data_IF_112569389536
#
_entry.id   IF_112569389536
#
_cell.length_a   1.000
_cell.length_b   1.000
_cell.length_c   1.000
_cell.angle_alpha   90.00
_cell.angle_beta   90.00
_cell.angle_gamma   90.00
#
_symmetry.space_group_name_H-M   'P 1'
#
loop_
_entity.id
_entity.type
_entity.pdbx_description
1 polymer ?
#
# COMPACT_ATOMS: atom_id res chain seq x y z
N UNK A 1 -15.19 20.47 -2.92
CA UNK A 1 -15.80 19.30 -2.37
C UNK A 1 -15.64 17.90 -3.23
N UNK A 2 -14.81 16.95 -2.79
CA UNK A 2 -13.81 16.10 -3.89
C UNK A 2 -14.41 14.79 -3.22
N UNK A 3 -15.27 14.30 -4.02
CA UNK A 3 -15.99 12.63 -3.95
C UNK A 3 -14.93 11.76 -4.16
N UNK A 4 -14.79 10.72 -2.94
CA UNK A 4 -13.92 9.79 -2.98
C UNK A 4 -15.11 8.59 -3.21
N UNK A 5 -14.77 7.43 -3.90
CA UNK A 5 -14.97 6.27 -3.99
C UNK A 5 -14.73 5.60 -3.18
N UNK A 6 -15.66 5.17 -2.22
CA UNK A 6 -15.34 3.75 -1.61
C UNK A 6 -14.36 2.79 -2.54
N UNK A 7 -13.13 2.97 -2.35
CA UNK A 7 -12.69 2.13 -3.47
C UNK A 7 -12.14 0.24 -3.03
N UNK A 8 -12.36 -0.10 -1.37
CA UNK A 8 -12.34 -1.19 -1.00
C UNK A 8 -13.89 -1.72 -0.80
N UNK A 9 -14.83 -1.57 -1.03
CA UNK A 9 -16.34 -1.88 -0.45
C UNK A 9 -16.31 -3.09 -1.24
N UNK A 10 -16.12 -3.11 -2.21
CA UNK A 10 -16.21 -3.80 -3.82
C UNK A 10 -15.38 -5.56 -3.60
N UNK A 11 -15.06 -5.82 -2.59
CA UNK A 11 -14.68 -7.05 -2.54
C UNK A 11 -15.75 -7.72 -1.22
N UNK A 12 -16.59 -8.37 -1.73
CA UNK A 12 -17.87 -8.97 -1.07
C UNK A 12 -18.83 -7.92 -0.67
N UNK A 13 -20.21 -7.89 -1.82
CA UNK A 13 -20.89 -7.29 -1.28
C UNK A 13 -22.07 -8.05 -0.85
N UNK A 14 -22.04 -7.48 0.47
CA UNK A 14 -23.69 -8.30 1.43
C UNK A 14 -23.88 -6.26 2.20
N UNK A 15 -24.87 -5.85 1.71
CA UNK A 15 -25.54 -4.77 1.53
C UNK A 15 -25.45 -3.86 2.56
N UNK A 16 -25.43 -2.19 1.11
CA UNK A 16 -24.85 -0.85 1.32
C UNK A 16 -25.50 -0.80 2.85
N UNK A 17 -25.32 -0.76 3.95
CA UNK A 17 -25.49 -0.63 4.79
C UNK A 17 -24.59 -1.23 6.37
N UNK A 18 -23.48 -2.11 5.77
CA UNK A 18 -23.21 -3.33 6.29
C UNK A 18 -21.57 -2.64 6.81
N UNK A 19 -21.50 -2.79 8.23
CA UNK A 19 -20.46 -2.30 8.22
C UNK A 19 -19.22 -2.94 8.80
N UNK A 20 -18.78 -3.68 7.45
CA UNK A 20 -17.90 -4.79 7.67
C UNK A 20 -16.57 -4.21 8.94
N UNK A 21 -15.81 -5.85 9.44
CA UNK A 21 -14.70 -5.57 10.00
C UNK A 21 -13.65 -4.77 9.86
N UNK A 22 -13.14 -5.08 7.91
CA UNK A 22 -12.04 -4.33 7.04
C UNK A 22 -12.60 -2.65 7.64
N UNK A 23 -13.61 -2.47 6.84
CA UNK A 23 -14.34 -0.99 7.19
C UNK A 23 -14.20 -0.38 7.80
N UNK A 24 -14.40 -0.60 9.10
CA UNK A 24 -14.49 -0.74 10.31
C UNK A 24 -12.77 0.32 10.75
N UNK A 25 -12.07 -0.89 10.46
CA UNK A 25 -10.63 -0.72 10.65
C UNK A 25 -9.95 0.07 9.88
N UNK A 26 -10.39 0.18 8.70
CA UNK A 26 -10.16 1.26 7.42
C UNK A 26 -10.00 2.42 8.07
N UNK A 27 -11.29 3.09 8.45
CA UNK A 27 -12.06 4.16 8.92
C UNK A 27 -11.60 4.63 10.47
N UNK A 28 -10.86 3.74 10.72
CA UNK A 28 -10.59 4.34 12.88
C UNK A 28 -9.01 4.76 12.40
N UNK A 29 -8.21 3.91 11.61
CA UNK A 29 -6.69 4.40 10.91
C UNK A 29 -7.09 5.18 10.29
N UNK A 30 -8.00 5.63 9.18
CA UNK A 30 -7.82 7.00 8.91
C UNK A 30 -8.19 8.18 9.44
N UNK A 31 -8.84 7.92 10.33
CA UNK A 31 -9.52 8.75 11.58
C UNK A 31 -8.57 9.24 12.64
N UNK A 32 -7.79 8.77 13.03
CA UNK A 32 -6.22 8.75 13.92
C UNK A 32 -5.41 9.38 12.82
N UNK A 33 -5.23 9.19 11.59
CA UNK A 33 -4.02 9.13 10.53
C UNK A 33 -4.08 10.35 9.72
N UNK A 34 -5.64 11.30 9.45
CA UNK A 34 -5.77 12.22 9.35
C UNK A 34 -4.65 13.50 9.78
N UNK A 35 -4.00 13.27 10.51
CA UNK A 35 -2.90 14.19 11.24
C UNK A 35 -1.95 14.31 10.86
N UNK A 36 -1.03 12.94 9.72
CA UNK A 36 -0.36 12.07 9.06
C UNK A 36 0.22 11.89 7.91
N UNK A 37 -0.76 12.54 6.89
CA UNK A 37 -0.15 12.55 5.53
C UNK A 37 -0.44 11.04 4.50
N UNK A 38 0.01 11.41 3.07
CA UNK A 38 -0.72 10.07 2.55
C UNK A 38 0.06 8.90 2.42
N UNK A 39 1.44 8.63 2.74
CA UNK A 39 1.82 7.54 3.11
C UNK A 39 1.71 6.56 3.46
N UNK A 40 0.55 6.64 4.33
CA UNK A 40 -0.23 5.66 4.85
C UNK A 40 -0.88 4.95 4.46
N UNK A 41 -0.91 4.38 2.91
CA UNK A 41 -2.23 3.30 2.74
C UNK A 41 -1.67 1.82 2.26
N UNK A 42 -0.50 1.65 2.38
CA UNK A 42 0.43 0.26 2.42
C UNK A 42 -0.16 -0.18 3.55
N UNK A 43 0.37 0.63 4.80
CA UNK A 43 0.34 0.35 6.15
C UNK A 43 -1.25 -0.08 6.73
N UNK A 44 -2.02 0.81 6.02
CA UNK A 44 -3.91 0.58 6.18
C UNK A 44 -4.18 -0.79 5.53
N UNK A 45 -3.46 -0.58 4.82
CA UNK A 45 -4.02 -2.09 3.68
C UNK A 45 -3.57 -3.25 4.79
N UNK A 46 -2.16 -4.00 4.86
CA UNK A 46 -1.51 -4.53 5.54
C UNK A 46 -2.48 -5.08 7.07
N UNK A 47 -3.09 -3.79 7.48
CA UNK A 47 -3.63 -4.45 9.03
C UNK A 47 -5.30 -4.07 8.27
N UNK A 48 -5.56 -3.98 7.31
CA UNK A 48 -7.18 -4.42 6.89
C UNK A 48 -7.01 -5.69 6.27
N UNK A 49 -5.66 -6.06 5.62
CA UNK A 49 -5.88 -7.67 5.18
C UNK A 49 -5.81 -8.42 6.52
N UNK A 50 -5.13 -8.31 7.35
CA UNK A 50 -5.27 -8.98 8.69
C UNK A 50 -5.99 -9.17 9.10
N UNK A 51 -6.28 -8.55 9.30
CA UNK A 51 -8.04 -8.26 9.87
C UNK A 51 -9.39 -9.40 9.07
N UNK A 52 -8.94 -8.89 7.79
CA UNK A 52 -9.83 -9.96 7.05
C UNK A 52 -9.21 -11.54 7.26
N UNK A 53 -7.89 -11.31 7.00
CA UNK A 53 -7.65 -13.27 7.24
C UNK A 53 -8.08 -13.56 8.28
N UNK A 54 -8.37 -13.31 9.85
CA UNK A 54 -9.00 -14.08 10.36
C UNK A 54 -10.21 -14.85 10.01
N UNK A 55 -10.86 -14.62 10.01
CA UNK A 55 -12.11 -15.72 8.67
C UNK A 55 -11.37 -16.53 7.85
N UNK A 56 -10.13 -16.51 7.29
CA UNK A 56 -9.60 -16.89 5.65
C UNK A 56 -8.99 -18.02 6.53
N UNK A 57 -8.07 -17.44 7.39
CA UNK A 57 -7.23 -18.69 7.72
C UNK A 57 -7.29 -19.72 8.32
N UNK A 58 -7.01 -20.99 7.41
CA UNK A 58 -6.88 -22.05 8.99
C UNK A 58 -6.86 -22.43 10.07
N UNK A 59 -5.68 -21.76 10.66
CA UNK A 59 -4.58 -21.28 12.01
C UNK A 59 -5.84 -20.72 12.47
N UNK A 60 -6.70 -19.45 12.15
CA UNK A 60 -7.70 -18.63 13.31
C UNK A 60 -8.81 -18.92 13.03
N UNK A 61 -9.60 -19.19 11.83
CA UNK A 61 -10.82 -19.09 11.63
C UNK A 61 -11.63 -20.05 12.49
N UNK A 62 -11.37 -21.04 12.51
CA UNK A 62 -12.21 -21.98 13.36
C UNK A 62 -11.12 -22.06 15.21
N UNK A 63 -10.71 -20.71 15.80
CA UNK A 63 -10.54 -20.77 17.01
C UNK A 63 -11.04 -19.64 17.70
N UNK A 64 -12.39 -20.38 19.05
CA UNK A 64 -13.13 -19.60 19.31
C UNK A 64 -12.71 -18.41 20.17
N UNK A 65 -11.06 -18.80 20.57
CA UNK A 65 -10.51 -17.03 21.13
C UNK A 65 -10.81 -16.16 20.42
N UNK A 66 -9.86 -16.19 19.29
CA UNK A 66 -9.87 -15.07 18.14
C UNK A 66 -10.87 -14.59 17.70
N UNK A 67 -12.47 -15.28 17.92
CA UNK A 67 -13.40 -14.74 17.28
C UNK A 67 -15.08 -14.64 18.74
N UNK A 68 -14.19 -14.91 19.76
CA UNK A 68 -15.33 -14.47 21.06
C UNK A 68 -16.17 -15.39 21.40
N UNK A 69 -16.18 -16.72 20.83
CA UNK A 69 -16.87 -17.74 20.72
C UNK A 69 -16.64 -18.69 21.79
N UNK A 70 -17.79 -19.38 21.86
CA UNK A 70 -17.57 -20.27 22.49
C UNK A 70 -17.64 -20.14 23.95
N UNK A 71 -18.28 -18.69 24.58
CA UNK A 71 -18.11 -18.70 25.68
C UNK A 71 -17.11 -17.95 26.35
N UNK A 72 -16.15 -18.11 25.54
CA UNK A 72 -14.50 -18.06 26.58
C UNK A 72 -13.55 -16.98 26.24
N UNK A 73 -15.19 -16.28 26.88
CA UNK A 73 -14.64 -14.22 27.24
C UNK A 73 -13.36 -14.18 28.11
N UNK A 74 -13.22 -14.66 29.16
CA UNK A 74 -11.83 -14.63 29.61
C UNK A 74 -10.71 -15.00 28.59
N UNK A 75 -10.99 -16.04 28.04
CA UNK A 75 -9.64 -16.56 26.90
C UNK A 75 -9.18 -15.69 26.16
N UNK A 76 -10.35 -15.20 25.66
CA UNK A 76 -10.67 -14.08 24.52
C UNK A 76 -9.74 -12.65 24.53
N UNK A 77 -10.37 -12.19 25.65
CA UNK A 77 -9.57 -10.90 27.15
C UNK A 77 -8.25 -11.55 26.78
N UNK A 78 -7.93 -12.27 27.43
CA UNK A 78 -6.67 -12.39 27.70
C UNK A 78 -5.91 -12.99 26.26
N UNK A 79 -6.23 -13.34 25.50
CA UNK A 79 -5.58 -13.08 23.82
C UNK A 79 -5.17 -11.85 23.59
N UNK A 80 -6.61 -11.16 23.20
CA UNK A 80 -6.53 -9.57 23.36
C UNK A 80 -5.42 -8.81 23.85
N UNK A 81 -4.80 -9.00 25.00
CA UNK A 81 -4.21 -8.35 26.22
C UNK A 81 -2.91 -8.77 25.51
N UNK A 82 -2.57 -10.40 25.29
CA UNK A 82 -1.05 -10.63 24.59
C UNK A 82 -0.73 -10.43 23.19
N UNK A 83 -2.05 -9.78 22.32
CA UNK A 83 -1.93 -9.24 21.26
C UNK A 83 -1.55 -7.60 21.29
N UNK A 84 -2.17 -7.33 22.00
CA UNK A 84 -2.02 -5.94 22.62
C UNK A 84 -0.30 -5.73 23.01
N UNK A 85 0.19 -6.60 23.79
CA UNK A 85 2.05 -6.65 24.21
C UNK A 85 2.68 -6.74 23.11
N UNK A 86 2.53 -7.91 22.49
CA UNK A 86 3.00 -7.85 20.88
C UNK A 86 3.21 -6.88 20.13
N UNK A 87 1.77 -5.75 20.08
CA UNK A 87 2.04 -5.22 18.64
C UNK A 87 3.42 -3.94 19.11
N UNK A 88 3.07 -3.63 20.78
CA UNK A 88 4.04 -2.87 21.37
C UNK A 88 5.52 -3.41 21.66
N UNK A 89 5.81 -4.66 21.91
CA UNK A 89 7.05 -4.77 21.98
C UNK A 89 7.51 -4.47 19.97
N UNK A 90 6.49 -5.16 19.20
CA UNK A 90 7.36 -5.05 17.69
C UNK A 90 7.53 -4.01 17.28
N UNK A 91 6.76 -2.83 18.06
CA UNK A 91 6.93 -1.36 17.19
C UNK A 91 8.40 -0.60 18.18
N UNK A 92 8.23 -0.90 19.45
CA UNK A 92 9.51 -0.62 20.28
C UNK A 92 10.89 -1.13 19.04
N UNK A 93 10.79 -2.77 18.99
CA UNK A 93 11.79 -3.36 17.81
C UNK A 93 11.30 -3.04 16.98
N UNK A 94 11.08 -2.24 16.21
CA UNK A 94 10.64 -1.44 14.77
C UNK A 94 10.89 -2.83 14.24
N UNK A 95 9.99 -3.92 14.33
CA UNK A 95 9.59 -4.96 13.63
C UNK A 95 8.10 -4.19 12.91
N UNK A 96 8.07 -3.33 12.35
CA UNK A 96 6.45 -2.84 12.12
C UNK A 96 5.26 -3.63 11.06
N UNK A 97 5.97 -4.43 10.44
CA UNK A 97 5.10 -5.70 9.44
C UNK A 97 5.29 -6.77 10.47
N UNK A 98 5.38 -6.93 11.70
CA UNK A 98 5.26 -8.11 12.70
C UNK A 98 3.68 -7.23 13.85
N UNK A 99 3.57 -5.54 13.93
CA UNK A 99 3.19 -5.07 14.69
C UNK A 99 2.04 -4.61 13.72
N UNK A 100 1.45 -4.57 13.15
CA UNK A 100 0.35 -4.28 11.81
C UNK A 100 -0.30 -5.48 10.92
N UNK A 101 0.47 -6.89 11.48
CA UNK A 101 -0.11 -8.05 11.42
C UNK A 101 -1.18 -8.33 12.77
N UNK A 102 0.21 -7.87 14.09
CA UNK A 102 -1.11 -8.12 15.53
C UNK A 102 -1.93 -7.33 15.41
N UNK A 103 -1.98 -5.87 14.82
CA UNK A 103 -2.96 -5.03 15.13
C UNK A 103 -4.20 -5.35 14.28
N UNK A 104 -4.21 -6.38 13.35
CA UNK A 104 -5.15 -6.65 12.20
C UNK A 104 -5.97 -7.61 13.00
N UNK A 105 -5.07 -8.34 13.52
CA UNK A 105 -5.82 -9.53 14.69
C UNK A 105 -6.00 -9.64 15.86
N UNK A 106 -5.43 -7.90 16.58
CA UNK A 106 -6.50 -7.05 17.91
C UNK A 106 -7.76 -6.78 17.17
N UNK A 107 -7.50 -6.17 15.82
CA UNK A 107 -9.17 -4.91 16.02
C UNK A 107 -9.98 -6.14 15.71
N UNK A 108 -9.80 -7.26 14.74
CA UNK A 108 -10.97 -8.44 14.69
C UNK A 108 -11.27 -8.85 15.59
N UNK A 109 -10.60 -9.58 16.83
CA UNK A 109 -11.16 -10.14 17.47
C UNK A 109 -12.02 -9.13 18.57
N UNK A 110 -11.50 -7.65 18.76
CA UNK A 110 -12.30 -6.31 19.50
C UNK A 110 -13.45 -6.43 18.67
N UNK A 111 -13.76 -5.86 16.98
CA UNK A 111 -14.77 -6.39 16.80
C UNK A 111 -16.17 -7.25 16.95
N UNK A 112 -15.20 -8.42 17.05
CA UNK A 112 -16.13 -9.97 17.30
C UNK A 112 -16.87 -9.81 19.02
N UNK A 113 -15.83 -9.14 19.79
CA UNK A 113 -16.83 -8.67 21.32
C UNK A 113 -18.04 -8.47 21.12
N UNK A 114 -18.16 -7.41 20.03
CA UNK A 114 -19.14 -6.52 20.38
C UNK A 114 -20.44 -6.72 19.44
N UNK A 115 -19.99 -8.34 18.27
CA UNK A 115 -20.76 -8.75 17.53
C UNK A 115 -21.28 -10.07 18.26
N UNK A 116 -20.30 -10.84 18.96
CA UNK A 116 -20.58 -12.10 19.06
C UNK A 116 -20.57 -12.15 20.85
N UNK A 117 -20.26 -11.16 21.56
CA UNK A 117 -20.73 -10.73 22.88
C UNK A 117 -22.27 -10.49 22.94
N UNK A 118 -22.87 -10.49 24.55
CA UNK A 118 -24.30 -10.30 24.78
C UNK A 118 -24.15 -8.71 25.43
N UNK A 119 -22.99 -8.37 24.91
CA UNK A 119 -22.53 -6.60 25.33
C UNK A 119 -23.59 -5.61 25.23
N UNK A 120 -24.12 -5.48 23.83
CA UNK A 120 -25.44 -5.26 23.42
C UNK A 120 -26.26 -5.13 23.69
N UNK A 121 -26.99 -6.77 23.59
CA UNK A 121 -28.41 -7.05 24.28
C UNK A 121 -28.55 -6.45 25.82
N UNK A 122 -27.29 -6.28 26.39
CA UNK A 122 -27.64 -5.98 27.76
C UNK A 122 -27.96 -4.58 27.80
N UNK A 123 -27.84 -4.02 26.91
CA UNK A 123 -28.25 -2.38 26.82
C UNK A 123 -27.22 -1.60 27.02
N UNK A 124 -25.90 -1.96 26.96
CA UNK A 124 -24.58 -1.34 26.89
C UNK A 124 -24.66 -0.12 25.87
N UNK A 125 -24.12 0.91 26.08
CA UNK A 125 -24.10 1.93 25.30
C UNK A 125 -22.62 2.10 24.86
N UNK A 126 -21.87 1.60 25.50
CA UNK A 126 -20.39 2.35 25.55
C UNK A 126 -18.92 1.56 25.57
N UNK A 127 -18.23 1.77 25.47
CA UNK A 127 -17.02 0.73 25.13
C UNK A 127 -16.94 0.17 26.26
N UNK A 128 -16.61 -1.05 26.16
CA UNK A 128 -15.87 -2.01 27.19
C UNK A 128 -14.48 -2.13 27.63
N UNK A 129 -14.13 -1.20 28.63
CA UNK A 129 -13.00 -0.18 28.56
C UNK A 129 -12.03 -1.50 29.10
N UNK A 130 -12.69 -2.52 30.26
CA UNK A 130 -11.83 -3.83 30.87
C UNK A 130 -11.29 -4.86 29.73
N UNK A 131 -11.42 -4.94 27.99
CA UNK A 131 -11.02 -5.74 27.11
C UNK A 131 -9.57 -5.34 27.08
N UNK A 132 -8.74 -4.16 27.66
CA UNK A 132 -8.07 -3.69 27.12
C UNK A 132 -7.12 -3.45 28.22
N UNK A 133 -8.00 -2.86 29.12
CA UNK A 133 -7.57 -2.49 30.71
C UNK A 133 -7.63 -2.62 32.01
N UNK A 134 -6.87 -3.86 31.98
CA UNK A 134 -7.22 -4.81 33.29
C UNK A 134 -7.53 -4.25 34.39
N UNK A 135 -7.45 -2.68 34.46
CA UNK A 135 -7.65 -2.00 36.13
C UNK A 135 -9.17 -1.17 36.42
N UNK A 136 -9.96 -1.49 35.10
CA UNK A 136 -11.32 -1.05 34.53
C UNK A 136 -12.01 -2.31 35.51
N UNK A 137 -13.13 -1.45 36.01
CA UNK A 137 -13.90 -2.99 36.11
C UNK A 137 -14.42 -4.01 35.46
N UNK A 138 -14.09 -5.66 35.94
CA UNK A 138 -14.87 -6.14 35.04
C UNK A 138 -16.73 -6.61 35.18
N UNK A 139 -17.45 -6.23 34.08
CA UNK A 139 -18.68 -6.57 33.91
C UNK A 139 -18.79 -7.95 33.74
N UNK A 140 -19.90 -8.71 34.52
CA UNK A 140 -19.99 -10.36 33.96
C UNK A 140 -20.66 -10.33 32.67
N UNK A 141 -20.04 -10.60 31.41
CA UNK A 141 -20.62 -10.60 30.10
C UNK A 141 -21.66 -12.27 30.35
N UNK A 142 -22.72 -12.13 30.04
CA UNK A 142 -23.53 -13.84 30.18
C UNK A 142 -23.32 -14.55 29.46
N UNK A 143 -22.94 -15.88 30.39
CA UNK A 143 -23.08 -17.01 29.56
C UNK A 143 -24.35 -17.21 28.56
N UNK A 144 -23.71 -17.79 27.23
CA UNK A 144 -24.85 -18.25 26.52
C UNK A 144 -25.30 -19.08 26.68
N UNK A 145 -26.57 -19.85 26.08
CA UNK A 145 -27.22 -20.74 26.44
C UNK A 145 -26.54 -22.50 26.28
N UNK A 146 -27.05 -22.92 27.44
CA UNK A 146 -26.79 -24.55 27.81
C UNK A 146 -25.65 -25.20 26.83
N UNK A 147 -24.46 -26.19 27.28
CA UNK A 147 -24.31 -26.95 27.27
C UNK A 147 -24.75 -28.47 26.58
N UNK A 148 -26.03 -28.62 27.08
CA UNK A 148 -26.75 -29.81 26.87
C UNK A 148 -26.04 -31.37 27.16
N UNK A 149 -25.45 -31.19 28.48
CA UNK A 149 -25.13 -32.31 29.24
C UNK A 149 -25.98 -32.91 30.14
N UNK A 150 -25.46 -33.93 30.75
CA UNK A 150 -26.48 -34.70 31.95
C UNK A 150 -26.43 -33.74 33.13
N UNK A 151 -25.89 -33.69 33.78
CA UNK A 151 -25.36 -32.43 34.40
C UNK A 151 -25.71 -30.75 34.22
N UNK A 152 -26.14 -30.57 33.11
CA UNK A 152 -26.34 -29.24 32.42
C UNK A 152 -27.95 -28.76 33.17
N UNK A 153 -28.01 -28.07 34.34
CA UNK A 153 -29.59 -27.72 34.72
C UNK A 153 -30.60 -26.46 33.61
N UNK A 154 -29.76 -26.05 32.02
CA UNK A 154 -30.18 -25.34 31.66
C UNK A 154 -30.52 -25.58 30.19
N UNK A 155 -30.33 -27.36 30.19
CA UNK A 155 -30.54 -28.23 29.22
C UNK A 155 -31.99 -28.38 28.40
N UNK A 156 -32.79 -27.64 28.98
CA UNK A 156 -33.99 -27.67 28.97
C UNK A 156 -35.13 -26.32 28.98
N UNK A 157 -33.88 -25.35 28.90
CA UNK A 157 -34.08 -23.92 28.47
C UNK A 157 -34.04 -24.10 26.93
N UNK A 158 -35.02 -23.45 26.15
CA UNK A 158 -34.88 -23.33 24.87
C UNK A 158 -33.71 -21.89 24.55
N UNK A 159 -32.23 -22.28 24.15
CA UNK A 159 -31.93 -21.28 23.97
C UNK A 159 -32.05 -20.17 22.79
N UNK A 160 -32.32 -19.41 23.34
CA UNK A 160 -33.07 -18.20 22.56
C UNK A 160 -32.17 -17.72 21.62
N UNK A 161 -31.54 -17.68 20.69
CA UNK A 161 -30.88 -17.28 19.40
C UNK A 161 -29.74 -16.92 19.27
N UNK A 162 -29.20 -17.08 18.32
CA UNK A 162 -27.39 -16.84 18.20
C UNK A 162 -27.14 -15.49 18.63
N UNK A 163 -25.98 -15.22 18.73
CA UNK A 163 -25.27 -14.27 19.65
C UNK A 163 -24.71 -13.77 18.44
N UNK A 164 -25.50 -13.95 17.04
CA UNK A 164 -24.18 -13.20 15.83
C UNK A 164 -25.39 -11.65 15.31
N UNK A 165 -24.32 -10.29 15.61
CA UNK A 165 -24.70 -9.44 15.05
C UNK A 165 -24.00 -9.07 13.49
N UNK A 166 -23.60 -10.14 12.86
CA UNK A 166 -22.23 -9.50 12.12
C UNK A 166 -22.79 -8.55 10.78
N UNK A 167 -24.33 -8.83 10.57
CA UNK A 167 -24.94 -8.53 9.22
C UNK A 167 -26.34 -7.95 9.95
N UNK A 168 -26.67 -7.02 8.79
CA UNK A 168 -28.07 -6.16 9.19
C UNK A 168 -28.94 -7.75 8.42
N UNK A 169 -28.95 -8.29 7.68
CA UNK A 169 -29.54 -9.50 7.13
C UNK A 169 -29.99 -10.65 8.24
N UNK A 170 -31.59 -11.15 8.11
CA UNK A 170 -31.70 -12.02 9.29
C UNK A 170 -31.56 -12.84 8.96
N UNK A 171 -30.94 -13.01 7.89
CA UNK A 171 -31.10 -14.95 7.16
C UNK A 171 -29.21 -15.07 8.00
N UNK A 172 -28.76 -14.22 7.98
CA UNK A 172 -27.36 -14.40 8.33
C UNK A 172 -26.81 -14.16 10.22
N UNK A 173 -27.67 -13.27 10.30
CA UNK A 173 -27.52 -12.72 12.04
C UNK A 173 -28.74 -12.77 12.76
N UNK A 174 -29.01 -13.73 13.47
CA UNK A 174 -30.26 -13.55 14.42
C UNK A 174 -30.84 -12.53 15.05
N UNK A 175 -29.64 -11.88 15.77
CA UNK A 175 -29.98 -10.08 16.00
C UNK A 175 -29.17 -9.53 14.93
N UNK A 176 -29.64 -9.18 13.64
CA UNK A 176 -29.71 -8.45 12.73
C UNK A 176 -29.45 -6.54 13.52
N UNK A 177 -30.70 -6.89 13.69
CA UNK A 177 -31.70 -5.46 14.12
C UNK A 177 -30.83 -4.79 15.07
N UNK A 178 -29.07 -5.08 15.88
CA UNK A 178 -28.03 -4.92 16.91
C UNK A 178 -27.13 -4.10 16.43
N UNK A 179 -26.74 -4.87 14.76
CA UNK A 179 -25.63 -5.07 14.30
C UNK A 179 -25.05 -3.50 14.07
N UNK A 180 -26.23 -2.63 13.89
CA UNK A 180 -25.57 -1.12 13.68
C UNK A 180 -24.95 -0.87 15.23
N UNK A 181 -25.59 -1.04 15.80
CA UNK A 181 -25.52 -0.86 17.42
C UNK A 181 -23.88 -1.35 17.71
N UNK A 182 -23.67 -2.55 17.75
CA UNK A 182 -22.48 -3.44 17.77
C UNK A 182 -21.17 -3.01 16.68
N UNK A 183 -21.71 -2.39 15.67
CA UNK A 183 -20.66 -2.24 14.56
C UNK A 183 -20.34 -0.55 15.17
N UNK A 184 -21.15 0.15 15.64
CA UNK A 184 -20.91 1.54 16.14
C UNK A 184 -19.61 1.22 17.30
N UNK A 185 -20.00 0.93 18.47
CA UNK A 185 -19.27 0.12 19.49
C UNK A 185 -17.77 -0.39 19.54
N UNK A 186 -17.67 -1.22 18.01
CA UNK A 186 -16.79 -2.09 17.63
C UNK A 186 -15.68 -0.68 16.76
N UNK A 187 -16.74 0.21 16.18
CA UNK A 187 -15.62 1.74 15.64
C UNK A 187 -14.97 2.14 16.68
N UNK A 188 -16.03 2.39 17.48
CA UNK A 188 -15.30 3.52 18.75
C UNK A 188 -13.92 2.37 19.63
N UNK A 189 -14.14 1.46 19.86
CA UNK A 189 -13.37 0.48 20.71
C UNK A 189 -12.16 0.52 19.57
N UNK A 190 -12.46 0.54 18.29
CA UNK A 190 -11.25 0.34 17.06
C UNK A 190 -10.27 1.55 17.32
N UNK A 191 -11.40 2.62 17.29
CA UNK A 191 -10.21 4.46 17.35
C UNK A 191 -9.36 4.22 18.53
N UNK A 192 -10.28 4.42 19.89
CA UNK A 192 -9.57 4.06 20.90
C UNK A 192 -8.68 3.26 21.12
N UNK A 193 -8.63 2.11 20.95
CA UNK A 193 -7.29 1.24 20.85
C UNK A 193 -6.30 1.53 19.90
N UNK A 194 -6.53 2.27 18.91
CA UNK A 194 -5.26 3.10 17.98
C UNK A 194 -4.67 4.11 19.11
N UNK A 195 -6.01 5.24 19.37
CA UNK A 195 -5.24 6.10 20.09
C UNK A 195 -4.74 5.79 21.24
N UNK A 196 -4.74 5.07 22.18
CA UNK A 196 -4.38 4.33 23.54
C UNK A 196 -2.69 3.79 22.89
N UNK A 197 -2.99 2.88 21.44
CA UNK A 197 -1.69 2.48 21.25
C UNK A 197 -0.49 3.87 20.77
N UNK A 198 -0.98 4.75 19.78
CA UNK A 198 -0.26 6.51 19.54
C UNK A 198 0.34 6.75 20.68
N UNK A 199 -0.40 6.90 22.11
CA UNK A 199 -0.60 7.30 23.16
C UNK A 199 0.87 6.54 23.82
N UNK A 200 0.85 4.78 24.25
CA UNK A 200 2.08 4.16 24.40
C UNK A 200 3.34 4.32 23.58
N UNK A 201 2.93 4.10 22.09
CA UNK A 201 4.34 3.95 21.68
C UNK A 201 5.00 5.38 21.31
N UNK A 202 4.27 6.91 21.98
CA UNK A 202 4.86 7.95 21.28
C UNK A 202 4.69 8.22 19.65
N UNK A 203 4.32 9.09 19.20
CA UNK A 203 3.81 9.37 18.23
C UNK A 203 4.63 9.28 16.76
N UNK A 204 6.40 9.40 17.21
CA UNK A 204 7.20 8.96 16.17
C UNK A 204 7.11 7.92 15.60
N UNK A 205 7.47 6.72 16.99
CA UNK A 205 7.14 5.25 16.46
C UNK A 205 5.59 4.99 16.20
N UNK A 206 4.67 5.54 16.29
CA UNK A 206 2.86 5.28 15.67
C UNK A 206 3.55 5.95 14.24
N UNK A 207 4.52 7.04 14.13
CA UNK A 207 4.54 7.03 12.28
C UNK A 207 4.94 6.38 11.89
N UNK A 208 6.25 5.60 12.60
CA UNK A 208 7.02 4.51 11.60
C UNK A 208 6.44 3.28 11.75
N UNK A 209 5.18 3.35 12.39
CA UNK A 209 4.33 1.93 12.42
C UNK A 209 3.21 2.08 11.13
N UNK A 210 2.93 3.54 10.91
CA UNK A 210 1.80 3.69 9.90
C UNK A 210 2.64 4.39 8.57
N UNK A 211 4.17 4.89 8.89
CA UNK A 211 4.42 5.24 7.24
C UNK A 211 5.80 5.40 6.30
N UNK A 212 6.30 4.62 7.05
CA UNK A 212 7.93 3.75 6.75
C UNK A 212 7.40 2.59 5.85
N UNK A 213 6.77 3.00 4.40
CA UNK A 213 7.54 2.16 3.28
C UNK A 213 8.94 2.54 3.31
N UNK A 214 9.39 1.13 2.88
CA UNK A 214 10.88 1.78 2.33
C UNK A 214 10.70 2.30 0.92
N UNK A 215 11.96 2.93 0.71
CA UNK A 215 11.38 4.01 -0.80
C UNK A 215 11.55 2.46 -1.87
N UNK A 216 11.26 2.46 -3.29
CA UNK A 216 10.40 2.04 -4.16
C UNK A 216 11.84 2.45 -5.12
N UNK A 217 12.43 1.50 -6.18
CA UNK A 217 12.56 1.82 -7.32
C UNK A 217 12.07 1.44 -8.15
N UNK A 218 11.81 2.25 -9.25
CA UNK A 218 11.18 2.60 -9.95
C UNK A 218 11.32 2.90 -11.30
N UNK A 219 10.95 2.45 -12.71
CA UNK A 219 11.82 2.46 -13.87
C UNK A 219 10.15 2.47 -14.71
N UNK A 220 10.66 3.51 -15.33
CA UNK A 220 9.20 4.29 -16.69
C UNK A 220 9.96 3.98 -17.71
N UNK A 221 9.79 3.01 -18.33
CA UNK A 221 10.81 2.88 -20.09
C UNK A 221 9.47 3.10 -21.19
N UNK A 222 10.21 3.93 -21.69
CA UNK A 222 9.93 4.17 -22.97
C UNK A 222 9.88 2.73 -23.80
N UNK A 223 8.78 2.11 -24.26
CA UNK A 223 8.61 0.45 -25.31
C UNK A 223 8.46 1.15 -26.74
N UNK A 224 8.41 2.35 -27.24
CA UNK A 224 8.14 2.63 -28.61
C UNK A 224 8.80 1.88 -29.63
N UNK A 225 8.91 1.84 -30.80
CA UNK A 225 10.07 1.25 -31.91
C UNK A 225 11.19 2.15 -32.19
N UNK A 226 11.26 3.44 -31.83
CA UNK A 226 12.20 3.86 -31.97
C UNK A 226 13.71 3.65 -31.24
N UNK A 227 12.86 3.52 -29.71
CA UNK A 227 13.69 2.77 -28.80
C UNK A 227 14.16 0.97 -28.95
N UNK A 228 13.93 0.58 -30.05
CA UNK A 228 14.39 -0.87 -30.34
C UNK A 228 16.22 -1.33 -30.32
N UNK A 229 16.74 -0.45 -30.36
CA UNK A 229 17.84 -0.35 -30.45
C UNK A 229 18.70 0.32 -29.03
N UNK A 230 17.92 0.75 -28.59
CA UNK A 230 18.13 1.16 -27.05
C UNK A 230 17.84 0.40 -25.84
N UNK A 231 16.61 -0.35 -26.03
CA UNK A 231 15.55 -0.85 -25.52
C UNK A 231 16.51 -2.13 -24.07
N UNK A 232 17.51 -2.59 -25.27
CA UNK A 232 18.44 -3.28 -24.41
C UNK A 232 19.64 -2.99 -23.65
N UNK A 233 19.84 -1.67 -23.81
CA UNK A 233 20.82 -0.68 -23.27
C UNK A 233 19.99 -0.48 -22.11
N UNK A 234 18.50 0.48 -22.17
CA UNK A 234 18.76 0.31 -20.65
C UNK A 234 17.51 -0.83 -20.06
N UNK A 235 17.47 -1.93 -20.35
CA UNK A 235 17.56 -3.01 -19.70
C UNK A 235 18.74 -3.35 -18.56
N UNK A 236 20.00 -3.66 -19.40
CA UNK A 236 21.05 -3.54 -18.76
C UNK A 236 21.63 -2.44 -17.69
N UNK A 237 21.19 -0.97 -17.91
CA UNK A 237 21.52 -0.03 -17.03
C UNK A 237 20.52 -0.72 -15.47
N UNK A 238 19.01 -1.04 -15.91
CA UNK A 238 18.06 -0.97 -14.79
C UNK A 238 18.74 -2.65 -14.29
N UNK A 239 19.02 -3.11 -14.89
CA UNK A 239 20.02 -4.16 -14.05
C UNK A 239 20.80 -3.77 -12.84
N UNK A 240 21.82 -3.47 -13.27
CA UNK A 240 23.19 -2.42 -12.98
C UNK A 240 22.71 -1.63 -11.23
N UNK A 241 21.51 -1.25 -11.55
CA UNK A 241 21.16 -0.34 -11.17
C UNK A 241 19.91 -1.14 -9.55
N UNK A 242 19.45 -1.86 -10.31
CA UNK A 242 18.65 -3.29 -9.47
C UNK A 242 20.33 -3.86 -8.44
N UNK A 243 21.35 -4.19 -9.00
CA UNK A 243 22.01 -4.40 -8.54
C UNK A 243 23.03 -4.19 -7.60
N UNK A 244 23.31 -2.69 -7.95
CA UNK A 244 23.57 -1.31 -6.78
C UNK A 244 23.02 -1.07 -5.54
N UNK A 245 21.81 -1.55 -5.56
CA UNK A 245 20.86 -1.09 -4.07
C UNK A 245 20.61 -2.26 -3.81
N UNK A 246 21.00 -3.53 -4.69
CA UNK A 246 20.59 -4.75 -3.20
C UNK A 246 21.91 -5.19 -2.68
N UNK A 247 23.14 -4.38 -2.95
CA UNK A 247 24.12 -4.81 -1.93
C UNK A 247 24.19 -3.35 -1.12
N UNK A 248 22.95 -2.45 -0.87
CA UNK A 248 23.34 -1.26 0.43
C UNK A 248 22.16 -2.14 1.18
N UNK A 249 22.82 -1.73 2.60
CA UNK A 249 22.09 -2.12 3.69
C UNK A 249 20.73 -1.53 3.85
N UNK A 250 20.18 -0.60 2.98
CA UNK A 250 18.49 -0.12 2.53
C UNK A 250 18.31 -0.88 1.11
N UNK A 251 17.74 -2.14 1.30
CA UNK A 251 17.25 -2.68 0.00
C UNK A 251 15.94 -2.28 -0.15
N UNK A 252 15.59 -1.70 -1.43
CA UNK A 252 14.22 -0.90 -1.91
C UNK A 252 13.08 -1.81 -1.79
N UNK A 253 11.81 -1.85 -0.91
CA UNK A 253 11.12 -2.12 -0.45
C UNK A 253 9.72 -2.88 -1.41
N UNK A 254 10.17 -2.16 -2.83
CA UNK A 254 9.38 -2.69 -3.81
C UNK A 254 10.08 -1.93 -5.37
N UNK A 255 9.87 -2.71 -5.86
CA UNK A 255 10.30 -2.57 -7.73
C UNK A 255 9.01 -2.33 -8.49
N UNK A 256 8.69 -1.02 -8.98
CA UNK A 256 7.66 -0.81 -9.64
C UNK A 256 8.20 -0.50 -11.76
N UNK A 257 7.60 -1.27 -12.63
CA UNK A 257 7.92 -0.62 -13.87
C UNK A 257 6.57 -0.50 -14.56
N UNK A 258 6.71 0.85 -15.11
CA UNK A 258 5.59 1.62 -16.31
C UNK A 258 5.92 1.58 -17.50
N UNK A 259 5.57 0.62 -18.43
CA UNK A 259 6.07 0.87 -19.95
C UNK A 259 5.03 1.57 -20.37
N UNK A 260 5.86 2.44 -21.00
CA UNK A 260 4.81 3.81 -22.19
C UNK A 260 5.20 3.36 -23.38
N UNK A 261 4.16 3.42 -24.12
CA UNK A 261 3.74 3.33 -25.75
C UNK A 261 2.33 3.96 -25.69
N UNK A 262 2.07 4.00 -27.06
CA UNK A 262 0.18 4.17 -27.15
C UNK A 262 -0.58 2.81 -27.47
N UNK A 263 -0.99 2.16 -26.66
CA UNK A 263 -1.65 2.53 -25.14
C UNK A 263 -0.50 2.46 -23.94
N UNK A 264 -0.61 3.13 -22.91
CA UNK A 264 0.24 2.86 -21.91
C UNK A 264 -0.36 2.25 -20.85
N UNK A 265 0.76 1.64 -19.91
CA UNK A 265 0.46 0.63 -19.18
C UNK A 265 0.00 -1.21 -19.77
N UNK A 266 -0.23 -2.60 -18.82
CA UNK A 266 0.02 -2.25 -17.31
C UNK A 266 1.25 -2.19 -16.49
N UNK A 267 0.96 -1.60 -14.99
CA UNK A 267 1.81 -1.04 -14.46
C UNK A 267 2.46 -2.43 -13.92
N UNK A 268 3.59 -2.90 -13.50
CA UNK A 268 4.44 -3.71 -13.23
C UNK A 268 4.89 -3.94 -11.18
N UNK A 269 4.16 -4.51 -10.21
CA UNK A 269 4.88 -4.72 -9.14
C UNK A 269 5.54 -5.94 -9.01
N UNK A 270 7.00 -5.77 -8.02
CA UNK A 270 7.20 -6.63 -7.72
C UNK A 270 8.72 -6.64 -6.24
N UNK A 271 8.49 -8.08 -5.59
CA UNK A 271 9.30 -7.06 -4.14
C UNK A 271 10.39 -7.96 -4.31
N UNK A 272 10.50 -8.90 -5.29
CA UNK A 272 11.70 -9.61 -5.92
C UNK A 272 12.71 -9.27 -6.84
N UNK A 273 13.68 -9.00 -6.93
CA UNK A 273 14.28 -8.38 -8.10
C UNK A 273 14.69 -9.13 -8.98
N UNK A 274 14.93 -10.50 -9.04
CA UNK A 274 14.81 -11.59 -9.91
C UNK A 274 13.64 -11.48 -10.88
N UNK A 275 12.57 -12.22 -10.13
CA UNK A 275 11.00 -11.44 -10.98
C UNK A 275 10.88 -10.60 -11.65
N UNK A 276 11.33 -9.55 -10.75
CA UNK A 276 11.43 -8.12 -11.36
C UNK A 276 11.95 -8.19 -12.91
N UNK A 277 13.51 -8.65 -13.28
CA UNK A 277 14.36 -8.80 -13.63
C UNK A 277 14.19 -9.52 -15.29
N UNK A 278 13.18 -10.73 -15.07
CA UNK A 278 12.62 -11.93 -15.83
C UNK A 278 11.69 -11.13 -16.13
N UNK A 279 10.49 -10.40 -15.72
CA UNK A 279 9.38 -9.58 -16.50
C UNK A 279 10.19 -8.55 -17.24
N UNK A 280 11.10 -7.46 -16.80
CA UNK A 280 11.55 -6.82 -17.77
C UNK A 280 12.09 -6.73 -18.58
N UNK A 281 12.56 -8.05 -18.74
CA UNK A 281 13.29 -8.85 -19.82
C UNK A 281 12.30 -8.89 -20.99
N UNK A 282 11.18 -9.58 -20.88
CA UNK A 282 10.29 -9.55 -21.57
C UNK A 282 9.44 -8.25 -22.66
N UNK A 283 10.22 -7.15 -22.26
CA UNK A 283 9.84 -5.92 -23.09
C UNK A 283 10.39 -5.64 -23.96
N UNK A 284 9.33 -5.40 -25.02
CA UNK A 284 9.97 -5.46 -26.67
C UNK A 284 9.34 -3.61 -26.75
N UNK A 285 10.56 -3.42 -27.65
CA UNK A 285 10.58 -2.07 -28.57
C UNK A 285 9.24 -1.93 -29.79
N UNK A 286 8.22 -2.12 -29.91
CA UNK A 286 6.98 -2.31 -30.33
C UNK A 286 5.99 -1.38 -30.56
N UNK A 287 5.48 -0.60 -31.78
CA UNK A 287 4.63 0.47 -32.08
C UNK A 287 4.93 1.36 -32.04
N UNK A 288 4.47 2.79 -31.96
CA UNK A 288 4.65 4.00 -32.08
C UNK A 288 4.42 4.33 -33.10
N UNK A 289 4.77 5.88 -33.45
CA UNK A 289 4.07 6.60 -34.86
C UNK A 289 5.21 7.66 -34.63
N UNK A 290 4.62 8.97 -33.80
CA UNK A 290 5.46 10.19 -34.26
C UNK A 290 6.17 10.62 -32.67
N UNK A 291 7.15 11.11 -32.61
CA UNK A 291 7.46 12.17 -31.30
C UNK A 291 6.69 13.12 -31.70
N UNK A 292 6.20 13.64 -30.65
CA UNK A 292 6.03 13.51 -28.98
C UNK A 292 5.51 12.14 -28.23
N UNK A 293 6.09 12.02 -27.04
CA UNK A 293 5.78 10.85 -26.71
C UNK A 293 5.15 10.93 -25.36
N UNK A 294 4.13 10.36 -24.35
CA UNK A 294 3.28 10.24 -23.29
C UNK A 294 4.20 9.95 -21.91
N UNK A 295 5.02 10.99 -21.81
CA UNK A 295 6.29 10.72 -20.59
C UNK A 295 6.09 11.05 -19.24
N UNK A 296 4.58 12.58 -19.09
CA UNK A 296 4.86 12.89 -17.96
C UNK A 296 3.66 12.10 -17.26
N UNK A 297 2.46 11.55 -18.24
CA UNK A 297 1.58 10.42 -17.78
C UNK A 297 2.17 9.26 -17.18
N UNK A 298 3.36 8.96 -18.00
CA UNK A 298 3.63 7.67 -17.02
C UNK A 298 4.04 7.61 -15.77
N UNK A 299 5.25 9.44 -15.96
CA UNK A 299 6.05 9.61 -14.62
C UNK A 299 4.45 9.66 -13.46
N UNK A 300 3.46 10.49 -13.85
CA UNK A 300 2.62 10.50 -12.58
C UNK A 300 2.03 9.63 -12.45
N UNK A 301 1.64 8.13 -13.18
CA UNK A 301 1.15 7.21 -12.65
C UNK A 301 2.65 6.35 -12.32
N UNK A 302 3.22 6.67 -12.35
CA UNK A 302 4.72 6.11 -11.52
C UNK A 302 4.50 6.48 -9.91
N UNK A 303 4.38 7.82 -9.93
CA UNK A 303 4.45 9.04 -8.88
C UNK A 303 3.75 8.20 -8.14
N UNK A 304 2.39 8.27 -8.72
CA UNK A 304 1.01 7.83 -7.83
C UNK A 304 1.11 6.52 -7.43
N UNK A 305 1.65 5.48 -7.53
CA UNK A 305 2.07 4.20 -7.06
C UNK A 305 3.40 4.23 -5.69
N UNK A 306 4.46 4.89 -6.21
CA UNK A 306 5.61 4.76 -5.86
C UNK A 306 4.80 5.33 -3.68
N UNK A 307 5.99 4.96 -3.14
CA UNK A 307 6.34 5.60 -1.69
C UNK A 307 6.60 6.84 -1.84
N UNK A 308 6.50 7.88 -0.85
CA UNK A 308 7.54 8.74 -0.48
C UNK A 308 9.27 8.33 -0.54
N UNK A 309 10.06 9.44 -0.55
CA UNK A 309 11.16 9.17 -0.85
C UNK A 309 12.11 8.23 -2.05
N UNK A 310 10.65 7.72 -2.83
CA UNK A 310 11.02 6.66 -3.52
C UNK A 310 12.49 7.70 -4.94
N UNK A 311 13.11 6.41 -5.70
CA UNK A 311 13.89 6.67 -6.89
C UNK A 311 13.23 6.29 -8.01
N UNK A 312 13.02 7.18 -9.19
CA UNK A 312 12.09 7.06 -10.59
C UNK A 312 13.48 7.34 -11.64
N UNK A 313 13.83 5.99 -12.51
CA UNK A 313 14.02 5.99 -13.42
C UNK A 313 13.81 6.39 -14.71
N UNK A 314 14.00 7.22 -15.78
CA UNK A 314 13.05 7.12 -16.95
C UNK A 314 14.08 6.93 -18.01
N UNK A 315 13.42 6.26 -19.06
CA UNK A 315 14.31 5.72 -20.06
C UNK A 315 13.34 6.75 -21.16
N UNK A 316 13.78 6.69 -22.02
CA UNK A 316 13.08 7.79 -23.31
C UNK A 316 14.38 8.65 -24.42
N UNK A 317 14.04 8.19 -25.70
CA UNK A 317 14.65 9.02 -26.41
C UNK A 317 13.62 9.69 -27.10
N UNK A 318 12.33 10.26 -26.74
CA UNK A 318 11.63 11.10 -27.23
C UNK A 318 11.17 12.41 -26.21
N UNK A 319 11.07 13.59 -26.93
CA UNK A 319 10.34 14.36 -26.23
C UNK A 319 8.60 14.51 -25.60
N UNK A 320 8.21 15.14 -24.60
CA UNK A 320 6.57 15.11 -23.82
C UNK A 320 5.90 15.88 -24.69
N UNK A 321 4.96 15.01 -24.86
CA UNK A 321 3.00 15.09 -25.67
C UNK A 321 2.93 16.12 -24.95
N UNK A 322 2.69 15.39 -23.35
CA UNK A 322 1.77 15.73 -22.65
C UNK A 322 2.64 16.80 -21.68
N UNK A 323 3.09 18.29 -22.13
CA UNK A 323 4.28 19.28 -21.13
C UNK A 323 3.26 19.69 -20.53
N UNK A 324 2.01 19.82 -21.07
CA UNK A 324 0.61 20.71 -19.81
C UNK A 324 0.78 19.75 -18.37
N UNK A 325 1.33 18.64 -18.66
CA UNK A 325 1.26 18.11 -16.91
C UNK A 325 2.56 18.33 -16.20
N UNK A 326 3.39 18.82 -16.46
CA UNK A 326 4.69 19.25 -15.95
C UNK A 326 4.28 20.19 -14.47
N UNK A 327 3.36 20.87 -14.13
CA UNK A 327 3.51 21.43 -12.99
C UNK A 327 2.73 20.35 -12.16
N UNK A 328 1.67 19.87 -12.51
CA UNK A 328 1.03 19.03 -11.58
C UNK A 328 2.37 17.87 -11.62
N UNK A 329 2.77 16.89 -12.48
CA UNK A 329 4.04 15.99 -11.84
C UNK A 329 4.88 16.93 -11.01
N UNK A 330 5.68 17.88 -11.23
CA UNK A 330 6.65 18.82 -10.50
C UNK A 330 5.81 18.50 -9.24
N UNK A 331 4.58 18.83 -8.95
CA UNK A 331 3.99 19.16 -7.20
C UNK A 331 4.06 17.95 -6.40
N UNK A 332 3.46 16.58 -7.85
CA UNK A 332 3.46 15.46 -7.08
C UNK A 332 4.88 15.05 -6.72
N UNK A 333 6.06 15.14 -7.18
CA UNK A 333 7.57 14.57 -7.50
C UNK A 333 8.20 15.30 -5.82
N UNK A 334 7.66 16.61 -5.53
CA UNK A 334 8.17 17.56 -4.58
C UNK A 334 7.27 17.32 -3.09
N UNK A 335 6.00 16.83 -3.52
CA UNK A 335 5.23 16.47 -2.22
C UNK A 335 5.73 15.52 -1.94
N UNK A 336 6.03 14.30 -2.79
CA UNK A 336 6.58 12.54 -2.52
C UNK A 336 7.76 12.80 -1.95
N UNK A 337 8.76 13.62 -1.89
CA UNK A 337 9.91 14.37 -2.01
C UNK A 337 10.92 12.95 -2.90
N UNK A 338 10.55 12.50 -3.95
CA UNK A 338 11.05 11.57 -4.99
C UNK A 338 11.92 11.91 -5.95
N UNK A 339 12.98 11.31 -6.36
CA UNK A 339 14.16 11.83 -6.69
C UNK A 339 13.81 11.34 -8.12
N UNK A 340 13.58 11.92 -9.40
CA UNK A 340 13.82 11.69 -10.97
C UNK A 340 14.55 11.82 -11.74
N UNK A 341 15.36 10.83 -12.15
CA UNK A 341 16.86 10.53 -13.39
C UNK A 341 16.38 10.55 -14.17
N UNK A 342 16.17 11.40 -15.23
CA UNK A 342 16.47 11.29 -16.83
C UNK A 342 17.36 10.07 -17.55
N UNK A 343 17.54 8.94 -18.05
CA UNK A 343 18.45 8.52 -19.14
C UNK A 343 18.02 8.61 -20.68
N UNK A 344 18.32 9.79 -21.27
CA UNK A 344 17.89 9.99 -22.10
C UNK A 344 18.55 9.77 -23.23
N UNK A 345 18.57 9.00 -24.11
CA UNK A 345 19.24 9.05 -25.75
C UNK A 345 18.83 9.92 -27.01
N UNK A 346 20.11 10.53 -27.36
CA UNK A 346 20.47 11.55 -28.62
C UNK A 346 20.46 10.72 -29.61
N UNK A 347 19.76 10.26 -30.62
CA UNK A 347 19.62 10.07 -32.06
C UNK A 347 21.11 11.52 -32.72
N UNK A 348 22.33 11.01 -33.12
CA UNK A 348 23.33 12.05 -33.55
C UNK A 348 22.89 11.57 -34.67
N UNK A 349 22.40 12.67 -35.63
CA UNK A 349 22.22 13.02 -37.30
C UNK A 349 23.44 13.36 -37.28
N UNK A 350 24.26 11.77 -37.90
CA UNK A 350 25.39 12.11 -38.40
C UNK A 350 25.83 12.45 -39.92
N UNK A 351 26.01 14.09 -40.19
CA UNK A 351 26.78 13.98 -41.34
C UNK A 351 27.00 12.90 -42.15
N UNK A 352 26.50 11.92 -42.48
CA UNK A 352 26.91 10.51 -43.33
C UNK A 352 26.48 11.31 -44.90
N UNK A 353 27.34 11.51 -45.50
CA UNK A 353 27.37 11.89 -47.19
C UNK A 353 27.12 10.35 -47.65
N UNK A 354 26.15 10.15 -47.65
CA UNK A 354 25.41 9.48 -48.96
C UNK A 354 24.11 9.76 -49.58
N UNK A 355 24.39 10.19 -50.31
CA UNK A 355 22.93 10.02 -51.64
C UNK A 355 21.50 8.74 -51.54
N UNK A 356 20.43 8.99 -50.92
CA UNK A 356 19.08 9.37 -51.26
C UNK A 356 18.71 8.79 -49.96
N UNK A 357 17.32 9.94 -50.58
CA UNK A 357 15.88 10.02 -50.08
C UNK A 357 15.63 10.10 -49.25
N UNK A 358 14.91 11.81 -49.56
CA UNK A 358 13.66 12.47 -48.81
C UNK A 358 13.36 12.08 -47.94
N UNK A 359 13.22 11.94 -46.52
CA UNK A 359 12.09 12.37 -45.42
C UNK A 359 12.19 13.52 -44.28
N UNK A 360 11.69 14.00 -44.37
CA UNK A 360 11.86 15.88 -43.59
C UNK A 360 11.87 15.64 -42.46
N UNK A 361 12.91 15.08 -41.73
CA UNK A 361 12.73 15.40 -40.45
C UNK A 361 13.14 16.48 -39.95
N UNK A 362 12.32 17.45 -39.30
CA UNK A 362 12.08 18.42 -39.09
C UNK A 362 13.98 18.30 -37.72
N UNK A 363 14.64 19.69 -38.07
CA UNK A 363 15.50 19.91 -37.43
C UNK A 363 15.22 19.79 -35.92
N UNK A 364 15.16 18.80 -34.50
CA UNK A 364 14.82 18.96 -33.64
C UNK A 364 15.50 20.30 -32.65
N UNK A 365 14.50 20.45 -31.71
CA UNK A 365 14.29 22.16 -31.14
C UNK A 365 15.70 22.03 -30.15
N UNK A 366 16.57 23.08 -29.74
CA UNK A 366 17.32 22.79 -29.05
C UNK A 366 17.15 22.42 -27.53
N UNK A 367 15.99 23.40 -27.28
CA UNK A 367 14.96 22.76 -26.00
C UNK A 367 14.41 21.69 -25.83
N UNK A 368 14.71 20.74 -26.94
CA UNK A 368 13.40 19.31 -26.99
C UNK A 368 13.54 18.59 -25.39
N UNK A 369 14.68 18.93 -24.59
CA UNK A 369 14.55 17.80 -23.50
C UNK A 369 14.57 18.78 -21.99
N UNK A 370 14.43 19.91 -22.24
CA UNK A 370 14.46 20.97 -21.32
C UNK A 370 13.49 20.72 -20.37
N UNK A 371 12.11 20.50 -20.45
CA UNK A 371 11.57 20.16 -19.87
C UNK A 371 11.64 19.02 -18.38
N UNK A 372 12.58 17.54 -19.61
CA UNK A 372 12.99 16.91 -18.29
C UNK A 372 14.50 17.23 -17.54
N UNK A 373 15.12 18.37 -17.75
CA UNK A 373 16.21 18.67 -17.28
C UNK A 373 15.62 19.46 -15.51
N UNK A 374 14.33 20.44 -16.24
CA UNK A 374 14.34 21.17 -15.31
C UNK A 374 13.26 20.23 -14.15
N UNK A 375 12.84 18.64 -14.34
CA UNK A 375 11.88 18.33 -13.61
C UNK A 375 13.16 18.03 -12.49
N UNK A 376 14.22 17.12 -13.16
CA UNK A 376 15.19 16.13 -12.76
C UNK A 376 15.74 17.06 -11.36
N UNK A 377 16.48 18.49 -11.54
CA UNK A 377 16.74 19.60 -11.49
C UNK A 377 15.71 19.62 -10.12
N UNK A 378 14.68 20.08 -9.95
CA UNK A 378 13.60 20.12 -9.01
C UNK A 378 13.69 18.93 -7.70
N UNK A 379 13.35 17.83 -8.84
CA UNK A 379 13.23 17.01 -7.64
C UNK A 379 14.83 16.22 -7.19
N UNK A 380 15.64 17.08 -7.33
CA UNK A 380 17.15 16.45 -6.53
C UNK A 380 17.71 14.99 -7.52
N UNK A 381 17.05 15.30 -8.54
CA UNK A 381 17.46 13.97 -9.63
C UNK A 381 18.66 14.25 -10.65
N UNK A 382 18.52 13.84 -11.64
CA UNK A 382 19.65 14.37 -12.78
C UNK A 382 18.98 13.81 -14.38
N UNK A 383 19.57 14.54 -15.53
CA UNK A 383 19.34 14.31 -16.39
C UNK A 383 20.36 14.18 -17.07
N UNK A 384 20.90 12.70 -17.75
CA UNK A 384 21.58 11.86 -18.08
C UNK A 384 21.45 11.71 -19.46
N UNK A 385 22.19 12.26 -20.86
CA UNK A 385 22.19 12.12 -21.88
C UNK A 385 23.53 10.81 -22.59
N UNK A 386 22.76 10.06 -23.76
CA UNK A 386 23.67 9.19 -23.52
C UNK A 386 23.90 9.00 -25.66
N UNK A 387 24.56 8.08 -25.66
CA UNK A 387 24.46 8.13 -27.13
C UNK A 387 24.84 6.50 -27.43
N UNK A 388 24.41 6.13 -28.81
CA UNK A 388 24.45 4.72 -29.19
C UNK A 388 25.79 4.09 -28.76
N UNK A 389 26.39 4.84 -28.53
CA UNK A 389 28.18 4.40 -28.64
C UNK A 389 28.66 4.46 -26.86
N UNK A 390 27.67 4.91 -26.09
CA UNK A 390 28.33 5.18 -25.02
C UNK A 390 27.78 4.72 -24.12
N UNK A 391 26.94 3.39 -24.10
CA UNK A 391 25.88 2.53 -23.49
C UNK A 391 27.32 1.89 -22.91
N UNK A 392 28.05 1.51 -22.75
CA UNK A 392 29.36 0.57 -22.12
C UNK A 392 29.61 1.92 -21.32
N UNK A 393 29.98 2.96 -21.52
CA UNK A 393 30.63 4.04 -20.63
C UNK A 393 29.70 4.85 -18.89
N UNK A 394 28.85 4.96 -19.22
CA UNK A 394 27.75 5.60 -18.38
C UNK A 394 27.54 4.53 -16.94
N UNK A 395 28.02 3.78 -16.92
CA UNK A 395 27.71 3.00 -15.86
C UNK A 395 28.15 3.68 -14.90
N UNK A 396 29.34 3.94 -14.62
CA UNK A 396 30.39 5.00 -13.60
C UNK A 396 29.95 6.55 -13.35
N UNK A 397 28.79 7.06 -14.08
CA UNK A 397 28.69 8.40 -13.79
C UNK A 397 27.15 8.09 -12.56
N UNK A 398 26.52 7.52 -12.66
CA UNK A 398 25.31 7.32 -11.95
C UNK A 398 25.89 6.50 -10.69
N UNK A 399 26.67 5.92 -10.39
CA UNK A 399 27.47 5.26 -9.37
C UNK A 399 28.26 6.98 -8.27
N UNK A 400 28.84 8.09 -9.23
CA UNK A 400 29.77 8.09 -8.51
C UNK A 400 29.23 9.39 -8.35
N UNK A 401 28.16 10.61 -8.65
CA UNK A 401 27.08 10.99 -8.09
C UNK A 401 26.20 10.87 -7.12
N UNK A 402 25.68 9.50 -6.95
CA UNK A 402 24.95 9.34 -5.59
C UNK A 402 25.94 8.57 -4.38
N UNK A 403 27.00 8.43 -4.49
CA UNK A 403 28.15 8.53 -3.02
C UNK A 403 28.49 9.59 -2.67
N UNK A 404 28.13 10.75 -3.37
CA UNK A 404 28.79 12.00 -3.05
C UNK A 404 28.00 12.78 -1.71
N UNK A 405 26.87 12.83 -1.38
CA UNK A 405 25.95 12.91 -0.52
C UNK A 405 26.04 11.89 0.70
N UNK A 406 27.76 12.74 1.24
CA UNK A 406 28.01 12.43 2.92
C UNK A 406 28.17 13.68 3.46
#
# INVERSE_FOLDING_TARGET
MGFFPSFWSKVLILSFDSYTHQYITEQAIIKVSLELGRGFWRAVRDVVNSNANMDLKSATKDNPVYHFDSERIDDSIAKLRELWTRIILSVRAKEYAGARHSLGQLSHALQDFYSHSNWVEMGKKSIYLHLLQPDEPAVPVAKKCSHGGFLDKSRLLSATGGINKDTTSSIFSPHHYLHVEAAGLAAIATQTALRDLKDTVGPKAFLLFSVRQAPALVFVMDTTGSMFEEITAARLRAHSIIQSRASRAEQPGTFLLVPFHDPFGPVYEADDPNQFMEHMETLMALGGGDEPEMCFSAIQLALSRSPPESEIFVFTDASPKDAHLFDAVKALALEKRSKITFLLTEEQTQKSSSRRKRSSKKPLSPDRFSLYSSLSLVSGGMAVFTTNSDIHKVSTIVEDNTAVDK
#
